data_IF_712095697116
#
_entry.id   IF_712095697116
#
_cell.length_a   1.000
_cell.length_b   1.000
_cell.length_c   1.000
_cell.angle_alpha   90.00
_cell.angle_beta   90.00
_cell.angle_gamma   90.00
#
_symmetry.space_group_name_H-M   'P 1'
#
loop_
_entity.id
_entity.type
_entity.pdbx_description
1 polymer ?
#
# COMPACT_ATOMS: atom_id res chain seq x y z
N UNK A 1 3.18 21.20 12.03
CA UNK A 1 3.28 20.50 10.99
C UNK A 1 5.07 21.07 10.34
N UNK A 2 5.93 20.59 9.31
CA UNK A 2 6.82 20.67 9.23
C UNK A 2 6.69 21.77 7.87
N UNK A 3 5.54 22.06 7.19
CA UNK A 3 5.18 22.34 5.57
C UNK A 3 5.16 21.47 4.49
N UNK A 4 5.69 19.98 5.07
CA UNK A 4 6.00 19.43 3.50
C UNK A 4 4.55 18.96 3.61
N UNK A 5 4.12 18.45 2.23
CA UNK A 5 2.98 17.74 1.53
C UNK A 5 2.88 16.03 2.38
N UNK A 6 2.19 15.79 2.67
CA UNK A 6 1.95 14.22 3.18
C UNK A 6 0.88 13.35 2.39
N UNK A 7 2.40 12.97 1.37
CA UNK A 7 1.89 11.84 -0.11
C UNK A 7 1.73 10.15 0.70
N UNK A 8 0.44 9.67 0.02
CA UNK A 8 0.69 8.35 0.17
C UNK A 8 1.12 7.51 -1.25
N UNK A 9 2.49 6.91 -0.84
CA UNK A 9 2.32 5.98 -2.28
C UNK A 9 2.02 4.41 -1.40
N UNK A 10 1.30 3.59 -2.52
CA UNK A 10 0.76 2.89 -2.23
C UNK A 10 1.47 1.62 -3.81
N UNK A 11 2.15 0.13 -3.47
CA UNK A 11 2.57 -0.13 -4.32
C UNK A 11 2.47 -2.18 -3.35
N UNK A 12 2.52 -3.17 -4.74
CA UNK A 12 2.49 -4.14 -4.49
C UNK A 12 4.12 -4.70 -4.21
N UNK A 13 3.95 -6.12 -3.52
CA UNK A 13 5.20 -6.68 -3.72
C UNK A 13 5.52 -7.70 -5.04
N UNK A 14 6.46 -7.53 -5.28
CA UNK A 14 7.31 -8.24 -6.70
C UNK A 14 6.74 -9.75 -6.05
N UNK A 15 6.12 -11.12 -6.92
CA UNK A 15 6.24 -12.10 -6.80
C UNK A 15 6.76 -12.89 -7.82
N UNK A 16 6.97 -14.21 -8.04
CA UNK A 16 7.23 -15.33 -9.03
C UNK A 16 5.96 -15.42 -9.72
N UNK A 17 6.09 -15.51 -10.84
CA UNK A 17 5.06 -16.11 -11.97
C UNK A 17 3.94 -17.32 -11.29
N UNK A 18 4.97 -18.50 -10.89
CA UNK A 18 3.76 -19.51 -9.95
C UNK A 18 2.92 -19.06 -9.15
N UNK A 19 2.83 -18.09 -8.57
CA UNK A 19 2.17 -17.21 -7.89
C UNK A 19 0.69 -17.68 -8.64
N UNK A 20 0.71 -16.63 -9.67
CA UNK A 20 -0.58 -16.84 -10.35
C UNK A 20 -1.30 -18.28 -10.24
N UNK A 21 -0.46 -19.34 -10.79
CA UNK A 21 -1.33 -20.63 -10.88
C UNK A 21 -1.43 -21.32 -9.02
N UNK A 22 -1.04 -21.16 -8.28
CA UNK A 22 -1.64 -20.76 -6.96
C UNK A 22 -2.73 -20.24 -6.04
N UNK A 23 -3.25 -19.34 -7.07
CA UNK A 23 -3.75 -18.03 -6.54
C UNK A 23 -2.94 -17.51 -4.79
N UNK A 24 -1.82 -17.65 -4.81
CA UNK A 24 -1.04 -17.11 -3.63
C UNK A 24 -1.13 -15.94 -3.13
N UNK A 25 -0.51 -15.01 -2.21
CA UNK A 25 -0.69 -13.93 -1.79
C UNK A 25 0.73 -13.35 -1.75
N UNK A 26 0.66 -11.96 -2.13
CA UNK A 26 1.76 -10.85 -2.50
C UNK A 26 1.25 -9.64 -1.68
N UNK A 27 2.06 -9.05 -0.90
CA UNK A 27 1.69 -7.96 0.14
C UNK A 27 1.56 -6.68 -0.90
N UNK A 28 0.57 -5.84 -0.03
CA UNK A 28 0.35 -4.37 -0.74
C UNK A 28 0.87 -3.57 0.80
N UNK A 29 1.73 -2.33 -0.20
CA UNK A 29 1.79 -1.50 1.38
C UNK A 29 1.98 -0.26 0.93
N UNK A 30 1.34 0.30 1.87
CA UNK A 30 1.49 2.23 1.91
C UNK A 30 2.06 2.47 2.47
N UNK A 31 2.41 3.42 2.18
CA UNK A 31 3.63 4.48 3.24
C UNK A 31 3.41 5.81 3.20
N UNK A 32 3.23 6.98 3.94
CA UNK A 32 3.03 8.40 4.33
C UNK A 32 4.18 9.16 4.29
N UNK A 33 4.42 9.47 3.48
CA UNK A 33 6.13 10.05 3.14
C UNK A 33 5.58 12.11 4.04
N UNK A 34 6.53 12.61 4.78
CA UNK A 34 6.59 14.05 4.79
C UNK A 34 8.18 13.94 3.78
N UNK A 35 7.58 14.75 2.94
CA UNK A 35 8.54 15.38 1.75
C UNK A 35 8.89 13.70 1.15
N UNK A 36 10.34 13.73 1.29
CA UNK A 36 11.16 11.94 1.15
C UNK A 36 11.00 11.51 2.37
N UNK A 37 10.99 11.68 3.31
CA UNK A 37 10.83 10.88 4.94
C UNK A 37 9.58 10.20 5.46
N UNK A 38 9.70 8.88 5.31
CA UNK A 38 8.68 7.83 5.59
C UNK A 38 8.16 8.32 6.82
N UNK A 39 7.00 8.70 7.45
CA UNK A 39 6.26 8.95 8.64
C UNK A 39 5.15 7.76 9.28
N UNK A 40 4.86 6.95 8.18
CA UNK A 40 3.80 5.93 8.33
C UNK A 40 3.72 5.02 7.72
N UNK A 41 3.38 3.51 7.62
CA UNK A 41 3.59 2.35 7.18
C UNK A 41 2.37 1.60 7.44
N UNK A 42 1.50 0.73 6.39
CA UNK A 42 0.79 -0.11 6.47
C UNK A 42 0.79 -1.25 5.55
N UNK A 43 1.19 -2.65 5.93
CA UNK A 43 1.54 -3.48 4.81
C UNK A 43 -0.35 -4.23 5.13
N UNK A 44 -0.68 -5.11 3.99
CA UNK A 44 -1.96 -6.04 3.84
C UNK A 44 -1.28 -7.00 2.97
N UNK A 45 -2.27 -8.17 2.49
CA UNK A 45 -2.10 -8.97 1.73
C UNK A 45 -3.06 -9.06 0.61
N UNK A 46 -2.43 -9.19 -0.72
CA UNK A 46 -3.56 -9.27 -1.56
C UNK A 46 -3.70 -10.39 -2.33
N UNK A 47 -4.32 -11.35 -3.34
CA UNK A 47 -4.36 -12.25 -4.25
C UNK A 47 -3.76 -12.12 -5.17
N UNK A 48 -2.93 -12.54 -5.82
CA UNK A 48 -2.04 -12.33 -6.74
C UNK A 48 -3.07 -12.77 -8.24
N UNK A 49 -3.38 -11.31 -9.10
CA UNK A 49 -4.43 -11.81 -10.13
C UNK A 49 -5.41 -12.14 -9.85
N UNK A 50 -6.08 -11.46 -8.50
CA UNK A 50 -7.14 -11.91 -7.46
C UNK A 50 -7.61 -10.20 -7.54
N UNK A 51 -9.40 -10.40 -7.17
CA UNK A 51 -9.89 -9.12 -7.23
C UNK A 51 -10.55 -8.52 -5.86
N UNK A 52 -9.02 -8.47 -4.90
CA UNK A 52 -9.19 -8.01 -3.57
C UNK A 52 -8.35 -6.66 -3.74
N UNK A 53 -7.70 -6.71 -4.52
CA UNK A 53 -6.45 -5.47 -4.55
C UNK A 53 -7.23 -4.22 -4.13
N UNK A 54 -8.15 -3.50 -4.60
CA UNK A 54 -8.76 -2.61 -3.94
C UNK A 54 -9.23 -2.48 -2.56
N UNK A 55 -9.96 -3.74 -2.00
CA UNK A 55 -10.27 -3.21 -0.51
C UNK A 55 -9.38 -3.29 -0.08
N UNK A 56 -8.26 -4.31 -0.19
CA UNK A 56 -6.68 -4.12 0.30
C UNK A 56 -6.31 -2.70 0.77
N UNK A 57 -6.44 -2.37 -0.59
CA UNK A 57 -5.38 -0.89 -0.59
C UNK A 57 -6.67 0.30 0.47
N UNK A 58 -7.90 0.31 0.32
CA UNK A 58 -8.77 0.96 1.39
C UNK A 58 -8.32 0.45 2.58
N UNK A 59 -8.61 -0.78 3.00
CA UNK A 59 -7.59 -0.88 4.57
C UNK A 59 -6.31 -0.34 4.93
N UNK A 60 -5.56 -0.71 3.84
CA UNK A 60 -4.08 0.31 4.26
C UNK A 60 -4.29 1.72 4.56
N UNK A 61 -4.82 2.26 3.30
CA UNK A 61 -5.39 3.81 3.54
C UNK A 61 -5.71 4.33 5.22
N UNK A 62 -6.92 3.70 5.33
CA UNK A 62 -7.76 3.30 6.60
C UNK A 62 -6.38 4.09 7.71
N UNK A 63 -5.80 2.71 7.80
CA UNK A 63 -5.00 2.48 8.78
C UNK A 63 -3.56 3.96 8.72
N UNK A 64 -3.59 4.58 7.81
CA UNK A 64 -2.24 5.87 7.53
C UNK A 64 -2.90 7.01 7.48
N UNK A 65 -4.40 7.28 7.63
CA UNK A 65 -4.91 8.53 7.95
C UNK A 65 -3.93 9.79 8.84
N UNK A 66 -3.27 10.77 9.28
CA UNK A 66 -3.76 11.58 8.08
C UNK A 66 -2.90 11.79 6.89
N UNK A 67 -3.47 12.03 5.41
CA UNK A 67 -2.77 12.29 4.24
C UNK A 67 -3.44 13.47 3.84
N UNK A 68 -2.94 14.21 3.13
CA UNK A 68 -2.68 15.34 2.19
C UNK A 68 -3.45 14.82 1.46
N UNK A 69 -4.88 15.73 0.65
CA UNK A 69 -5.58 15.65 -0.48
C UNK A 69 -5.07 16.54 -1.24
N UNK A 70 -4.29 16.24 -2.32
CA UNK A 70 -4.21 17.60 -3.60
C UNK A 70 -5.34 17.42 -4.12
#
# INVERSE_FOLDING_TARGET
MDGSLRTLGIDDGYFPVYFKEGKLKTLIVGVVCSGLTPVNLAIDLITVDGLDGTEAALRVYRRLVPVDIV
#
